data_IF_028462944406
#
_entry.id   IF_028462944406
#
_cell.length_a   1.000
_cell.length_b   1.000
_cell.length_c   1.000
_cell.angle_alpha   90.00
_cell.angle_beta   90.00
_cell.angle_gamma   90.00
#
_symmetry.space_group_name_H-M   'P 1'
#
loop_
_entity.id
_entity.type
_entity.pdbx_description
1 polymer ?
#
# COMPACT_ATOMS: atom_id res chain seq x y z
N UNK A 1 2.36 -8.55 16.29
CA UNK A 1 3.75 -8.36 16.37
C UNK A 1 4.35 -9.00 16.97
N UNK A 2 6.27 -8.73 16.43
CA UNK A 2 7.26 -9.90 16.54
C UNK A 2 8.24 -8.94 17.54
N UNK A 3 8.98 -9.44 18.59
CA UNK A 3 10.13 -9.12 19.28
C UNK A 3 10.83 -9.84 18.37
N UNK A 4 11.64 -9.12 17.53
CA UNK A 4 12.59 -10.11 16.26
C UNK A 4 14.11 -8.94 16.70
N UNK A 5 14.75 -9.59 15.22
CA UNK A 5 16.51 -9.11 15.44
C UNK A 5 16.00 -7.20 15.36
N UNK A 6 16.81 -6.75 16.60
CA UNK A 6 16.93 -5.51 16.59
C UNK A 6 17.78 -5.17 14.72
N UNK A 7 17.24 -3.80 14.88
CA UNK A 7 17.48 -3.41 12.61
C UNK A 7 17.27 -2.11 12.94
N UNK A 8 18.23 -0.85 11.92
CA UNK A 8 17.92 0.30 11.70
C UNK A 8 17.28 0.83 10.52
N UNK A 9 16.61 1.41 9.80
CA UNK A 9 16.25 1.65 8.83
C UNK A 9 17.02 1.77 7.90
N UNK A 10 18.52 2.35 7.66
CA UNK A 10 19.68 2.85 7.32
C UNK A 10 20.56 1.82 7.16
N UNK A 11 20.32 0.85 7.97
CA UNK A 11 21.26 -0.70 8.11
C UNK A 11 21.32 -1.26 6.61
N UNK A 12 22.38 -1.14 5.98
CA UNK A 12 23.07 -1.91 4.37
C UNK A 12 23.22 -3.45 4.52
N UNK A 13 23.32 -3.79 5.36
CA UNK A 13 23.93 -5.27 5.72
C UNK A 13 24.18 -5.86 7.20
N UNK A 14 22.89 -6.94 7.45
CA UNK A 14 21.76 -7.11 6.97
C UNK A 14 20.78 -5.64 6.71
N UNK A 15 20.30 -5.65 5.58
CA UNK A 15 19.40 -4.47 5.12
C UNK A 15 17.77 -4.80 5.90
N UNK A 16 17.20 -4.52 6.56
CA UNK A 16 16.33 -5.08 7.18
C UNK A 16 15.15 -5.25 5.71
N UNK A 17 15.06 -4.25 5.29
CA UNK A 17 13.39 -4.11 4.02
C UNK A 17 14.41 -5.59 2.95
N UNK A 18 15.68 -5.32 3.06
CA UNK A 18 15.41 -6.23 1.64
C UNK A 18 15.93 -7.93 2.03
N UNK A 19 16.87 -7.92 3.07
CA UNK A 19 17.41 -9.58 3.64
C UNK A 19 16.33 -10.31 4.60
N UNK A 20 15.56 -9.41 5.64
CA UNK A 20 14.88 -9.95 6.49
C UNK A 20 13.62 -10.24 5.75
N UNK A 21 13.32 -11.90 5.29
CA UNK A 21 12.21 -12.39 5.00
C UNK A 21 11.74 -12.84 6.18
N UNK A 22 10.49 -11.73 6.48
CA UNK A 22 9.33 -12.12 7.70
C UNK A 22 7.94 -12.66 6.54
N UNK A 23 7.18 -13.55 7.46
CA UNK A 23 6.27 -13.46 6.63
C UNK A 23 5.40 -14.88 7.95
N UNK A 24 4.14 -14.54 7.89
CA UNK A 24 3.18 -14.96 9.13
C UNK A 24 1.77 -15.84 8.47
N UNK A 25 1.98 -17.40 8.43
CA UNK A 25 0.62 -18.17 8.14
C UNK A 25 -0.09 -18.02 8.81
N UNK A 26 -1.51 -17.52 8.64
CA UNK A 26 -2.84 -17.30 9.07
C UNK A 26 -3.70 -18.62 8.76
N UNK A 27 -3.94 -19.76 9.22
CA UNK A 27 -5.01 -20.66 8.70
C UNK A 27 -6.15 -20.54 9.59
N UNK A 28 -7.20 -20.55 9.66
CA UNK A 28 -8.58 -20.87 9.76
C UNK A 28 -8.87 -22.47 10.54
N UNK A 29 -9.74 -22.39 11.88
CA UNK A 29 -9.67 -23.69 12.05
C UNK A 29 -10.30 -24.56 11.20
N UNK A 30 -11.17 -24.61 10.20
CA UNK A 30 -11.56 -25.51 9.04
C UNK A 30 -10.94 -25.56 7.98
N UNK A 31 -9.44 -24.97 7.83
CA UNK A 31 -8.40 -25.11 6.81
C UNK A 31 -8.76 -24.04 5.80
N UNK A 32 -9.45 -23.29 5.88
CA UNK A 32 -9.97 -22.35 4.79
C UNK A 32 -10.51 -20.86 5.08
N UNK A 33 -10.25 -19.71 5.48
CA UNK A 33 -8.82 -19.55 4.20
C UNK A 33 -7.82 -19.77 5.21
N UNK A 34 -6.66 -19.60 4.30
CA UNK A 34 -5.46 -19.87 4.76
C UNK A 34 -4.12 -18.87 3.90
N UNK A 35 -4.21 -18.14 4.48
CA UNK A 35 -3.51 -16.84 4.31
C UNK A 35 -1.91 -17.20 4.59
N UNK A 36 -0.60 -16.29 3.82
CA UNK A 36 0.53 -16.26 4.19
C UNK A 36 1.16 -14.62 3.96
N UNK A 37 0.97 -14.00 4.79
CA UNK A 37 1.04 -12.32 5.04
C UNK A 37 2.87 -11.73 5.18
N UNK A 38 3.18 -11.31 4.05
CA UNK A 38 4.20 -11.09 4.05
C UNK A 38 3.90 -9.57 5.38
N UNK A 39 5.54 -9.94 6.32
CA UNK A 39 5.46 -8.92 6.89
C UNK A 39 6.58 -7.93 6.99
N UNK A 40 7.02 -6.55 8.06
CA UNK A 40 8.07 -5.52 7.23
C UNK A 40 8.73 -5.83 8.84
N UNK A 41 9.38 -4.55 9.23
CA UNK A 41 10.44 -3.90 9.91
C UNK A 41 9.77 -2.77 10.41
N UNK A 42 9.64 -2.57 11.50
CA UNK A 42 8.36 -1.73 12.46
C UNK A 42 9.09 -0.91 13.40
N UNK A 43 10.50 -0.37 12.97
CA UNK A 43 11.16 0.11 14.15
C UNK A 43 11.01 -0.35 15.50
N UNK A 44 10.52 0.41 16.49
CA UNK A 44 10.21 0.23 17.56
C UNK A 44 8.40 -0.34 17.85
N UNK A 45 7.65 -0.16 16.61
CA UNK A 45 6.16 -0.57 16.50
C UNK A 45 5.40 0.76 16.57
N UNK A 46 5.75 2.05 16.89
CA UNK A 46 4.95 3.13 17.17
C UNK A 46 5.75 4.24 16.55
N UNK A 47 6.71 3.60 15.51
CA UNK A 47 6.58 4.97 14.99
C UNK A 47 6.11 6.14 14.15
N UNK A 48 5.26 5.69 13.81
CA UNK A 48 4.32 7.10 13.56
C UNK A 48 4.35 8.46 14.59
N UNK A 49 3.96 7.89 16.08
CA UNK A 49 4.26 8.71 17.45
C UNK A 49 5.78 9.03 17.64
N UNK A 50 6.89 8.15 17.72
CA UNK A 50 7.98 8.38 18.50
C UNK A 50 8.77 8.95 17.13
N UNK A 51 8.64 8.82 15.94
CA UNK A 51 9.49 9.02 14.68
C UNK A 51 10.97 8.11 14.99
N UNK A 52 10.63 6.65 15.21
CA UNK A 52 12.02 5.88 15.36
C UNK A 52 12.07 5.13 14.32
N UNK A 53 13.29 5.27 13.78
CA UNK A 53 13.96 4.80 12.97
C UNK A 53 14.68 3.80 13.03
N UNK A 54 14.87 3.11 14.85
CA UNK A 54 15.28 1.69 15.03
C UNK A 54 14.74 1.05 16.20
N UNK A 55 14.39 -0.58 16.59
CA UNK A 55 14.04 -1.03 17.03
C UNK A 55 13.82 -2.82 16.51
N UNK A 56 13.29 -3.25 17.96
CA UNK A 56 12.85 -4.43 17.56
C UNK A 56 11.78 -5.25 17.21
N UNK A 57 10.76 -4.45 16.55
CA UNK A 57 9.31 -4.47 16.14
C UNK A 57 9.35 -4.68 14.60
N UNK A 58 8.57 -6.09 14.33
CA UNK A 58 8.20 -6.64 13.60
C UNK A 58 7.06 -6.79 12.93
N UNK A 59 6.44 -6.29 12.28
CA UNK A 59 4.80 -6.60 12.15
C UNK A 59 4.12 -6.82 10.58
N UNK A 60 3.31 -8.21 11.23
CA UNK A 60 2.43 -8.42 9.92
C UNK A 60 1.21 -8.23 10.37
N UNK A 61 -0.06 -7.60 9.01
CA UNK A 61 -1.53 -7.08 9.22
C UNK A 61 -2.47 -8.24 8.81
N UNK A 62 -2.99 -9.26 9.74
CA UNK A 62 -4.29 -10.02 8.88
C UNK A 62 -5.07 -9.23 9.43
N UNK A 63 -6.32 -9.45 7.89
CA UNK A 63 -7.41 -8.90 8.07
C UNK A 63 -8.46 -10.54 7.90
N UNK A 64 -8.96 -10.47 8.89
CA UNK A 64 -9.69 -11.42 8.98
C UNK A 64 -10.69 -11.59 8.55
N UNK A 65 -11.74 -12.95 7.44
CA UNK A 65 -12.82 -12.73 6.75
C UNK A 65 -13.74 -13.58 7.36
N UNK A 66 -13.53 -14.28 8.54
CA UNK A 66 -14.18 -15.37 9.01
C UNK A 66 -14.02 -15.40 10.39
N UNK A 67 -14.83 -15.13 11.22
CA UNK A 67 -14.72 -15.66 12.61
C UNK A 67 -14.61 -17.06 12.82
N UNK A 68 -13.99 -17.09 14.31
CA UNK A 68 -13.12 -18.56 14.71
C UNK A 68 -12.44 -18.23 15.15
N UNK A 69 -11.61 -19.70 15.34
CA UNK A 69 -10.29 -20.27 16.05
C UNK A 69 -9.15 -19.98 14.69
N UNK A 70 -8.29 -19.12 14.67
CA UNK A 70 -7.41 -18.59 14.07
C UNK A 70 -6.09 -19.18 14.58
N UNK A 71 -5.01 -20.32 13.80
CA UNK A 71 -3.79 -20.55 14.27
C UNK A 71 -2.61 -19.85 13.31
N UNK A 72 -1.48 -19.00 13.47
CA UNK A 72 -0.78 -18.61 13.22
C UNK A 72 0.84 -19.40 13.17
N UNK A 73 1.90 -19.32 12.02
CA UNK A 73 2.85 -19.70 11.98
C UNK A 73 4.21 -18.84 11.63
N UNK A 74 4.99 -18.39 12.36
CA UNK A 74 6.02 -17.16 11.76
C UNK A 74 6.87 -18.24 11.27
N UNK A 75 7.51 -17.36 9.47
CA UNK A 75 8.55 -17.76 8.82
C UNK A 75 9.41 -16.60 9.40
N UNK A 76 10.70 -16.85 9.49
CA UNK A 76 11.79 -15.81 9.53
C UNK A 76 13.12 -16.05 9.41
N UNK A 77 13.54 -15.46 7.43
CA UNK A 77 15.09 -15.97 7.54
C UNK A 77 15.36 -15.00 6.76
N UNK A 78 16.92 -14.83 7.26
CA UNK A 78 18.20 -13.72 7.36
C UNK A 78 18.37 -14.37 5.42
N UNK A 79 19.17 -13.06 4.53
CA UNK A 79 20.03 -13.65 3.93
C UNK A 79 20.09 -12.61 2.89
N UNK A 80 21.05 -12.55 1.57
CA UNK A 80 20.69 -11.36 1.10
C UNK A 80 19.29 -11.34 -0.25
N UNK A 81 18.80 -10.17 -0.36
CA UNK A 81 17.50 -10.19 -0.85
C UNK A 81 16.36 -11.39 -0.79
N UNK A 82 16.30 -12.29 0.82
CA UNK A 82 16.04 -12.78 1.07
C UNK A 82 14.38 -12.72 1.44
N UNK A 83 13.71 -11.01 1.19
CA UNK A 83 12.63 -10.79 1.12
C UNK A 83 12.22 -10.73 0.05
N UNK A 84 13.07 -10.54 -1.25
CA UNK A 84 12.38 -10.18 -2.32
C UNK A 84 12.36 -12.33 -3.28
N UNK A 85 12.44 -13.06 -2.46
CA UNK A 85 12.47 -14.51 -2.88
C UNK A 85 13.73 -15.79 -3.02
N UNK A 86 15.10 -14.70 -2.90
CA UNK A 86 16.08 -15.15 -3.17
C UNK A 86 16.28 -16.09 -1.96
N UNK A 87 15.97 -17.04 -1.45
CA UNK A 87 16.14 -18.44 -0.41
C UNK A 87 17.18 -19.28 -0.71
N UNK A 88 17.81 -18.78 -1.81
CA UNK A 88 18.69 -20.39 -1.96
C UNK A 88 20.28 -19.77 -0.60
N UNK A 89 20.50 -18.51 -0.30
CA UNK A 89 21.43 -18.24 0.69
C UNK A 89 20.73 -17.91 2.21
N UNK A 90 19.49 -17.47 2.53
CA UNK A 90 18.40 -17.38 3.38
C UNK A 90 18.68 -18.66 4.49
N UNK A 91 18.80 -18.11 5.33
CA UNK A 91 19.26 -19.00 6.90
C UNK A 91 17.69 -18.65 8.02
N UNK A 92 17.12 -19.65 8.22
CA UNK A 92 15.98 -19.46 9.32
C UNK A 92 16.59 -18.45 10.45
N UNK A 93 16.02 -17.52 11.25
CA UNK A 93 16.46 -17.08 12.27
C UNK A 93 15.79 -18.21 13.92
N UNK A 94 16.81 -19.14 14.33
CA UNK A 94 16.55 -19.81 15.05
C UNK A 94 15.78 -19.55 16.10
N UNK A 95 15.68 -18.17 16.91
CA UNK A 95 14.79 -17.76 17.57
C UNK A 95 13.22 -17.25 17.17
N UNK A 96 12.97 -17.24 16.10
CA UNK A 96 11.88 -16.89 15.86
C UNK A 96 11.37 -17.79 14.73
N UNK A 97 11.96 -18.36 13.76
CA UNK A 97 11.08 -18.93 12.64
C UNK A 97 10.25 -20.39 13.19
N UNK A 98 9.03 -20.85 13.03
CA UNK A 98 8.61 -21.56 13.72
C UNK A 98 8.03 -21.53 14.39
N UNK A 99 7.68 -20.17 15.26
CA UNK A 99 7.17 -19.99 16.49
C UNK A 99 5.53 -20.16 15.69
N UNK A 100 4.45 -20.66 16.72
CA UNK A 100 3.19 -20.59 16.44
C UNK A 100 2.09 -20.14 17.46
N UNK A 101 1.39 -20.04 17.24
CA UNK A 101 0.06 -19.68 18.47
C UNK A 101 -1.31 -19.46 17.92
N UNK A 102 -2.47 -19.20 18.66
CA UNK A 102 -3.90 -19.49 17.93
C UNK A 102 -4.22 -18.07 18.80
N UNK A 103 -5.71 -17.71 18.17
CA UNK A 103 -6.43 -16.89 18.52
C UNK A 103 -7.61 -16.65 18.31
N UNK A 104 -8.68 -16.19 19.11
CA UNK A 104 -10.28 -16.04 18.36
C UNK A 104 -10.15 -14.59 17.55
N UNK A 105 -11.27 -14.74 16.74
CA UNK A 105 -12.10 -13.67 16.05
C UNK A 105 -13.06 -13.71 15.93
N UNK A 106 -14.05 -12.59 16.45
CA UNK A 106 -15.37 -12.42 16.88
C UNK A 106 -15.68 -11.64 15.63
N UNK A 107 -17.63 -11.90 15.13
CA UNK A 107 -17.77 -11.24 14.23
C UNK A 107 -17.70 -9.92 14.72
N UNK A 108 -17.65 -8.99 13.17
CA UNK A 108 -17.83 -7.70 13.25
C UNK A 108 -18.99 -7.30 13.89
N UNK A 109 -18.60 -6.37 14.95
CA UNK A 109 -19.28 -5.14 15.47
C UNK A 109 -19.49 -3.76 15.09
N UNK A 110 -19.02 -3.72 13.79
CA UNK A 110 -18.64 -2.64 13.50
C UNK A 110 -20.07 -2.39 12.09
N UNK A 111 -20.24 -0.93 12.05
CA UNK A 111 -21.37 -0.20 11.08
C UNK A 111 -20.93 0.71 9.93
N UNK A 112 -21.82 0.59 9.06
CA UNK A 112 -21.35 1.75 7.81
C UNK A 112 -21.78 3.01 8.59
N UNK A 113 -20.38 3.72 8.11
CA UNK A 113 -19.99 3.45 7.15
C UNK A 113 -18.33 2.93 6.96
N UNK A 114 -17.88 2.14 8.23
CA UNK A 114 -16.97 1.52 8.10
C UNK A 114 -16.97 -0.01 7.73
N UNK A 115 -16.19 -0.07 6.64
CA UNK A 115 -15.93 -1.33 5.47
C UNK A 115 -15.61 -2.87 6.45
N UNK A 116 -15.58 -2.60 7.36
CA UNK A 116 -15.22 -3.62 8.64
C UNK A 116 -16.68 -4.38 8.89
N UNK A 117 -17.58 -3.61 8.31
CA UNK A 117 -18.77 -3.98 8.45
C UNK A 117 -19.41 -4.67 7.42
N UNK A 118 -19.00 -4.82 6.61
CA UNK A 118 -19.36 -4.78 4.48
C UNK A 118 -18.48 -6.22 4.33
N UNK A 119 -17.01 -6.78 5.11
CA UNK A 119 -16.40 -7.64 4.33
C UNK A 119 -15.24 -6.84 3.28
N UNK A 120 -14.43 -7.52 3.01
CA UNK A 120 -13.04 -7.17 1.66
C UNK A 120 -14.05 -6.85 0.57
N UNK A 121 -13.42 -5.82 -0.04
CA UNK A 121 -14.04 -5.60 -1.73
C UNK A 121 -13.40 -6.22 -2.63
N UNK A 122 -13.92 -7.33 -3.29
CA UNK A 122 -13.45 -8.15 -4.31
C UNK A 122 -14.16 -7.78 -5.78
N UNK A 123 -13.08 -8.14 -6.59
CA UNK A 123 -13.70 -8.52 -8.10
C UNK A 123 -13.83 -9.87 -8.34
N UNK A 124 -15.31 -10.00 -8.90
CA UNK A 124 -15.97 -10.98 -8.95
C UNK A 124 -16.43 -11.88 -10.33
N UNK A 125 -15.47 -11.24 -11.04
CA UNK A 125 -15.45 -11.74 -12.27
C UNK A 125 -16.19 -10.75 -13.69
N UNK A 126 -16.96 -9.27 -12.97
CA UNK A 126 -18.13 -8.81 -14.03
C UNK A 126 -17.65 -7.44 -13.77
N UNK A 127 -18.74 -6.70 -14.35
CA UNK A 127 -18.20 -5.39 -14.55
C UNK A 127 -18.49 -4.25 -13.14
N UNK A 128 -18.55 -4.87 -11.97
CA UNK A 128 -18.12 -4.29 -10.55
C UNK A 128 -17.73 -5.26 -10.05
N UNK A 129 -17.39 -4.72 -8.51
CA UNK A 129 -16.79 -4.85 -7.69
C UNK A 129 -18.18 -5.44 -6.39
N UNK A 130 -17.50 -6.01 -5.28
CA UNK A 130 -18.86 -6.57 -4.38
C UNK A 130 -18.21 -6.90 -3.04
N UNK A 131 -18.57 -6.43 -2.21
CA UNK A 131 -18.28 -6.95 -1.05
C UNK A 131 -18.81 -8.19 -0.75
N UNK A 132 -17.46 -9.27 0.34
CA UNK A 132 -17.78 -11.12 0.17
C UNK A 132 -18.83 -10.92 1.37
N UNK A 133 -18.44 -9.60 2.41
CA UNK A 133 -19.36 -10.03 3.70
C UNK A 133 -20.84 -10.16 3.55
N UNK A 134 -21.08 -8.37 2.82
CA UNK A 134 -22.74 -8.24 2.98
C UNK A 134 -23.20 -8.44 1.24
N UNK A 135 -22.35 -8.31 0.73
CA UNK A 135 -23.13 -9.05 -0.96
C UNK A 135 -22.92 -7.66 -1.36
N UNK A 136 -22.83 -7.02 -1.62
CA UNK A 136 -23.38 -5.61 -2.32
C UNK A 136 -22.20 -5.12 -3.08
N UNK A 137 -22.78 -4.40 -3.79
CA UNK A 137 -22.18 -3.93 -5.46
C UNK A 137 -21.15 -2.78 -4.78
N UNK A 138 -19.94 -2.13 -5.45
CA UNK A 138 -19.57 -1.22 -4.75
C UNK A 138 -19.63 -0.14 -6.20
N UNK A 139 -19.95 0.74 -5.95
CA UNK A 139 -19.52 1.98 -7.15
C UNK A 139 -19.45 2.95 -6.44
N UNK A 140 -17.72 3.26 -6.99
CA UNK A 140 -16.88 3.96 -6.51
C UNK A 140 -17.33 5.47 -7.17
N UNK A 141 -17.00 6.16 -5.81
CA UNK A 141 -17.81 7.83 -6.54
C UNK A 141 -16.54 8.58 -5.68
N UNK A 142 -15.53 9.27 -5.80
CA UNK A 142 -14.26 10.01 -5.02
C UNK A 142 -13.20 10.68 -5.95
N UNK A 143 -12.60 11.82 -5.42
CA UNK A 143 -11.60 12.84 -5.93
C UNK A 143 -10.93 11.71 -6.70
N UNK A 144 -9.98 12.56 -7.45
CA UNK A 144 -9.10 11.75 -8.47
C UNK A 144 -8.13 12.95 -8.76
N UNK A 145 -7.58 13.80 -7.65
CA UNK A 145 -5.86 14.20 -7.44
C UNK A 145 -4.81 13.96 -7.06
N UNK A 146 -4.52 12.60 -7.23
CA UNK A 146 -3.27 11.91 -6.53
C UNK A 146 -1.94 12.67 -6.27
N UNK A 147 -1.52 13.57 -7.12
CA UNK A 147 -0.38 14.05 -7.18
C UNK A 147 0.65 14.17 -6.15
N UNK A 148 -0.13 15.25 -5.11
CA UNK A 148 0.57 15.67 -4.05
C UNK A 148 -0.71 15.32 -3.09
N UNK A 149 -1.27 14.49 -3.12
CA UNK A 149 -2.11 13.97 -1.60
C UNK A 149 -1.10 13.61 -0.82
N UNK A 150 -0.38 12.89 -0.14
CA UNK A 150 0.56 12.45 0.54
C UNK A 150 1.70 13.35 0.84
N UNK A 151 1.76 14.79 -0.02
CA UNK A 151 2.50 15.86 0.39
C UNK A 151 2.36 16.28 1.42
N UNK A 152 1.65 15.66 2.62
CA UNK A 152 1.57 16.52 3.72
C UNK A 152 2.65 16.95 4.54
N UNK A 153 2.58 18.24 5.01
CA UNK A 153 3.68 18.90 6.07
C UNK A 153 3.84 17.82 6.97
N UNK A 154 2.74 17.69 7.75
CA UNK A 154 3.18 16.23 9.02
C UNK A 154 3.33 15.15 8.88
N UNK A 155 3.49 14.45 7.61
CA UNK A 155 4.36 13.35 7.97
C UNK A 155 5.96 13.43 7.94
N UNK A 156 6.58 13.09 8.72
CA UNK A 156 8.16 12.81 8.63
C UNK A 156 8.81 12.61 7.62
N UNK A 157 9.70 12.92 7.07
CA UNK A 157 11.07 12.66 6.11
C UNK A 157 10.25 13.60 4.92
N UNK A 158 9.31 14.76 4.73
CA UNK A 158 8.32 14.76 3.47
C UNK A 158 8.68 16.05 3.32
N UNK A 159 9.41 16.29 2.21
CA UNK A 159 9.85 17.59 1.58
C UNK A 159 9.29 17.74 0.14
N UNK A 160 9.38 19.39 -0.27
CA UNK A 160 9.03 19.91 -1.35
C UNK A 160 10.17 20.33 -1.97
N UNK A 161 10.55 19.48 -3.79
CA UNK A 161 11.56 19.38 -4.17
C UNK A 161 11.22 20.70 -5.24
N UNK A 162 9.84 20.86 -5.79
CA UNK A 162 9.69 22.07 -6.69
C UNK A 162 8.55 23.22 -5.67
N UNK A 163 8.70 23.45 -4.33
CA UNK A 163 8.09 24.52 -3.51
C UNK A 163 7.17 25.19 -3.97
N UNK A 164 7.65 26.00 -5.46
CA UNK A 164 6.69 27.10 -5.93
C UNK A 164 5.72 26.25 -6.63
N UNK A 165 6.09 25.51 -7.42
CA UNK A 165 4.91 24.38 -8.20
C UNK A 165 4.06 23.41 -7.50
N UNK A 166 4.90 23.07 -6.83
CA UNK A 166 3.80 22.05 -5.71
C UNK A 166 4.13 21.79 -4.26
N UNK A 167 3.41 23.04 -3.47
CA UNK A 167 3.98 23.03 -1.65
C UNK A 167 3.68 22.03 -1.51
N UNK A 168 4.52 21.80 -0.26
CA UNK A 168 3.42 21.45 0.74
C UNK A 168 2.25 21.24 1.45
N UNK A 169 1.49 20.31 1.15
CA UNK A 169 -0.04 20.48 1.59
C UNK A 169 -0.65 20.65 3.28
N UNK A 170 -1.55 21.19 4.03
CA UNK A 170 -1.32 21.63 5.01
C UNK A 170 -2.68 20.90 5.61
N UNK A 171 -3.57 21.11 4.49
CA UNK A 171 -5.00 21.15 4.58
C UNK A 171 -5.46 21.78 6.09
N UNK A 172 -5.39 22.76 6.14
CA UNK A 172 -5.49 23.53 7.28
C UNK A 172 -7.46 24.30 7.36
N UNK A 173 -7.54 24.42 6.25
CA UNK A 173 -8.82 23.97 6.14
C UNK A 173 -10.18 23.07 6.96
N UNK A 174 -9.41 22.26 6.59
CA UNK A 174 -10.46 20.69 7.47
C UNK A 174 -9.79 20.69 8.86
N UNK A 175 -9.02 21.52 9.46
CA UNK A 175 -8.88 21.09 10.52
C UNK A 175 -9.78 21.12 11.77
N UNK A 176 -11.40 21.90 10.96
CA UNK A 176 -12.57 21.83 11.58
C UNK A 176 -12.96 21.05 11.58
N UNK A 177 -12.71 20.10 10.41
CA UNK A 177 -13.73 18.70 10.14
C UNK A 177 -12.98 17.55 11.00
N UNK A 178 -11.80 17.80 11.87
CA UNK A 178 -11.28 16.52 12.67
C UNK A 178 -12.07 16.06 14.00
N UNK A 179 -12.91 15.54 14.57
CA UNK A 179 -13.17 15.39 15.52
C UNK A 179 -12.45 14.81 16.64
N UNK A 180 -13.19 14.75 17.77
CA UNK A 180 -12.45 14.58 18.91
C UNK A 180 -12.61 12.98 18.91
N UNK A 181 -11.39 12.20 19.47
CA UNK A 181 -11.09 10.76 19.21
C UNK A 181 -11.09 10.37 17.90
N UNK A 182 -10.42 11.14 16.40
CA UNK A 182 -9.96 10.69 15.47
C UNK A 182 -8.48 10.57 15.99
N UNK A 183 -7.83 10.13 14.82
CA UNK A 183 -6.47 9.53 14.67
C UNK A 183 -5.58 10.90 14.49
N UNK A 184 -4.40 10.85 15.14
CA UNK A 184 -3.56 11.68 15.56
C UNK A 184 -2.06 11.14 15.98
N UNK A 185 -0.95 11.61 15.46
CA UNK A 185 0.49 11.25 15.56
C UNK A 185 1.23 12.29 16.29
N UNK A 186 2.23 12.04 17.43
CA UNK A 186 3.41 13.31 17.59
C UNK A 186 2.72 14.29 18.22
N UNK A 187 1.46 14.22 19.02
CA UNK A 187 0.96 15.24 19.94
C UNK A 187 0.41 15.89 19.18
N UNK A 188 -0.60 15.16 18.30
CA UNK A 188 -1.95 16.23 17.57
C UNK A 188 -2.11 16.27 15.90
N UNK A 189 -0.37 16.12 15.71
CA UNK A 189 0.02 15.88 13.69
C UNK A 189 -1.08 15.07 13.34
N UNK A 190 -1.16 15.32 12.11
CA UNK A 190 -2.57 15.00 11.18
C UNK A 190 -3.72 15.47 11.00
N UNK A 191 -4.16 16.32 11.91
CA UNK A 191 -5.86 16.65 12.23
C UNK A 191 -6.29 17.12 10.42
N UNK A 192 -5.49 18.03 9.63
CA UNK A 192 -5.64 18.36 8.65
C UNK A 192 -5.97 17.50 7.79
N UNK A 193 -5.39 16.81 7.58
CA UNK A 193 -5.29 15.64 6.46
C UNK A 193 -6.93 14.39 7.26
N UNK A 194 -6.23 14.19 8.37
CA UNK A 194 -7.60 13.16 8.74
C UNK A 194 -9.24 13.77 8.67
N UNK A 195 -9.32 15.45 8.82
CA UNK A 195 -10.40 16.00 8.94
C UNK A 195 -10.85 16.08 7.30
N UNK A 196 -9.57 16.07 6.42
CA UNK A 196 -10.24 16.35 5.05
C UNK A 196 -10.72 14.73 4.64
N UNK A 197 -10.37 13.98 4.86
CA UNK A 197 -11.04 12.71 4.91
C UNK A 197 -12.04 12.50 5.69
N UNK A 198 -12.61 12.76 6.57
CA UNK A 198 -13.68 12.94 7.03
C UNK A 198 -14.56 14.15 6.12
N UNK A 199 -14.34 14.97 6.03
CA UNK A 199 -14.98 15.98 4.99
C UNK A 199 -15.82 15.70 4.02
N UNK A 200 -14.29 14.36 3.28
CA UNK A 200 -14.68 14.08 1.89
C UNK A 200 -16.19 12.52 2.34
N UNK A 201 -16.21 11.54 3.26
CA UNK A 201 -16.87 11.18 3.74
C UNK A 201 -17.97 11.47 4.31
N UNK A 202 -18.30 12.65 4.67
CA UNK A 202 -19.29 13.19 5.66
C UNK A 202 -20.00 14.14 3.81
N UNK A 203 -19.45 14.10 2.73
CA UNK A 203 -19.72 14.62 1.55
C UNK A 203 -20.60 13.29 0.43
N UNK A 204 -20.54 12.14 1.54
CA UNK A 204 -21.18 11.05 0.57
C UNK A 204 -20.01 10.34 -0.71
N UNK A 205 -18.93 11.01 -0.75
CA UNK A 205 -17.69 10.08 -1.19
C UNK A 205 -17.38 9.09 -0.78
N UNK A 206 -16.73 7.80 -1.68
CA UNK A 206 -16.42 6.50 -1.21
C UNK A 206 -15.15 6.23 -1.42
N UNK A 207 -14.36 7.44 -1.91
CA UNK A 207 -13.15 6.84 -2.54
C UNK A 207 -11.79 8.39 -2.44
N UNK A 208 -10.76 8.26 -2.26
CA UNK A 208 -9.55 9.21 -3.01
C UNK A 208 -9.08 8.21 -2.91
N UNK A 209 -7.60 9.61 -4.44
CA UNK A 209 -6.48 8.91 -5.12
C UNK A 209 -4.93 9.20 -4.53
N UNK A 210 -4.05 8.46 -4.67
CA UNK A 210 -2.81 8.67 -4.06
C UNK A 210 -2.15 8.12 -4.89
N UNK A 211 -0.93 9.10 -5.08
CA UNK A 211 0.67 8.50 -5.16
C UNK A 211 1.47 8.44 -3.67
N UNK A 212 2.02 6.96 -3.99
CA UNK A 212 3.34 6.83 -2.84
C UNK A 212 3.95 7.29 -3.22
N UNK A 213 4.47 7.19 -4.73
CA UNK A 213 5.62 7.94 -5.35
C UNK A 213 5.53 8.48 -6.58
N UNK A 214 6.06 9.90 -6.57
CA UNK A 214 6.23 10.69 -7.53
C UNK A 214 7.35 11.71 -7.61
N UNK A 215 8.47 10.82 -7.11
CA UNK A 215 10.05 11.63 -7.23
C UNK A 215 9.88 11.45 -8.52
N UNK A 216 9.99 12.89 -8.85
CA UNK A 216 10.41 13.20 -10.46
C UNK A 216 9.60 13.88 -11.34
N UNK A 217 8.38 13.50 -10.53
CA UNK A 217 7.08 13.60 -10.98
C UNK A 217 6.36 15.18 -10.91
N UNK A 218 5.25 15.23 -11.09
CA UNK A 218 4.56 16.30 -11.33
C UNK A 218 4.85 17.26 -9.80
N UNK A 219 4.51 16.28 -8.77
CA UNK A 219 4.47 16.83 -7.41
C UNK A 219 6.30 17.04 -7.01
N UNK A 220 6.97 15.87 -7.36
CA UNK A 220 8.39 15.88 -7.13
C UNK A 220 8.24 15.85 -5.26
N UNK A 221 7.28 15.12 -4.46
CA UNK A 221 7.20 15.85 -2.96
C UNK A 221 6.77 14.49 -2.24
N UNK A 222 6.38 13.05 -3.11
CA UNK A 222 6.37 11.93 -2.42
C UNK A 222 7.40 10.75 -2.69
N UNK A 223 7.90 9.86 -1.49
CA UNK A 223 8.44 8.92 -1.47
C UNK A 223 8.87 8.36 -0.40
N UNK A 224 8.26 6.48 -0.28
CA UNK A 224 8.19 5.81 0.81
C UNK A 224 9.69 5.68 1.32
N UNK A 225 10.53 6.35 0.77
CA UNK A 225 12.21 6.06 1.50
C UNK A 225 12.59 7.10 2.26
N UNK A 226 13.81 7.31 2.77
CA UNK A 226 14.33 7.79 4.07
C UNK A 226 15.04 8.84 2.71
N UNK A 227 15.64 8.89 2.30
CA UNK A 227 15.75 10.09 0.71
C UNK A 227 15.27 10.30 -0.48
N UNK A 228 15.09 10.84 -1.37
CA UNK A 228 14.07 10.67 -2.25
C UNK A 228 14.90 9.94 -3.49
N UNK A 229 15.87 10.17 -3.17
CA UNK A 229 16.87 8.91 -4.31
C UNK A 229 17.42 7.15 -3.57
N UNK A 230 17.08 6.85 -2.29
CA UNK A 230 17.22 5.54 -1.47
C UNK A 230 16.36 4.82 -2.44
N UNK A 231 16.29 3.72 -2.21
CA UNK A 231 15.02 2.38 -2.90
C UNK A 231 15.21 1.67 -2.18
N UNK A 232 15.94 1.29 -1.37
CA UNK A 232 16.37 -0.11 -0.86
C UNK A 232 16.12 0.13 0.88
N UNK A 233 15.49 1.51 1.30
CA UNK A 233 15.93 2.09 2.59
C UNK A 233 14.58 2.45 3.14
N UNK A 234 13.49 2.24 3.42
CA UNK A 234 12.43 2.96 3.68
C UNK A 234 12.00 3.84 5.27
N UNK A 235 11.44 4.89 5.60
CA UNK A 235 11.07 5.38 6.41
C UNK A 235 10.01 5.57 6.93
N UNK A 236 10.28 4.50 8.30
CA UNK A 236 9.06 3.63 9.03
C UNK A 236 7.87 4.56 9.63
N UNK A 237 8.85 5.73 10.27
CA UNK A 237 7.88 6.89 10.61
C UNK A 237 6.93 6.94 9.63
N UNK A 238 7.25 7.97 8.65
CA UNK A 238 6.29 7.82 7.63
C UNK A 238 5.47 7.02 7.03
N UNK A 239 5.54 5.74 6.94
CA UNK A 239 5.08 4.55 6.01
C UNK A 239 4.07 4.63 7.65
N UNK A 240 4.46 4.11 8.77
CA UNK A 240 3.67 4.02 9.91
C UNK A 240 2.57 5.24 9.65
N UNK A 241 2.70 6.75 9.55
CA UNK A 241 1.64 7.72 9.49
C UNK A 241 1.06 7.57 8.05
N UNK A 242 1.08 7.04 7.01
CA UNK A 242 -0.10 6.98 6.01
C UNK A 242 -0.49 5.83 6.53
N UNK A 243 0.31 4.75 7.24
CA UNK A 243 -0.97 3.30 8.11
C UNK A 243 -2.18 4.05 8.39
N UNK A 244 -2.17 5.00 9.62
CA UNK A 244 -3.04 5.59 10.22
C UNK A 244 -4.09 6.62 9.41
N UNK A 245 -3.86 7.23 8.60
CA UNK A 245 -4.67 7.80 7.55
C UNK A 245 -5.19 6.80 6.58
N UNK A 246 -4.94 5.41 6.03
CA UNK A 246 -5.56 4.48 5.46
C UNK A 246 -6.42 3.94 6.11
N UNK A 247 -6.08 3.03 7.39
CA UNK A 247 -6.91 2.98 8.08
C UNK A 247 -8.01 3.43 8.39
N UNK A 248 -8.17 5.24 8.78
CA UNK A 248 -8.72 5.92 9.23
C UNK A 248 -9.91 6.33 7.95
N UNK A 249 -9.14 5.79 7.07
CA UNK A 249 -10.34 5.93 5.25
C UNK A 249 -11.61 5.00 5.37
N UNK A 250 -10.72 3.71 5.71
CA UNK A 250 -11.33 1.94 5.75
C UNK A 250 -12.08 3.00 7.10
N UNK A 251 -12.10 2.87 8.06
CA UNK A 251 -13.30 3.28 9.05
C UNK A 251 -14.41 4.13 8.48
N UNK A 252 -13.79 4.85 7.64
CA UNK A 252 -15.04 6.39 7.00
C UNK A 252 -15.67 5.61 5.67
N UNK A 253 -15.18 4.37 5.43
CA UNK A 253 -15.44 3.77 3.99
C UNK A 253 -14.85 4.29 2.75
N UNK A 254 -14.19 4.52 2.46
CA UNK A 254 -13.43 5.50 1.44
C UNK A 254 -12.38 4.54 1.17
N UNK A 255 -12.53 4.01 -0.05
CA UNK A 255 -11.97 3.28 -0.96
C UNK A 255 -10.33 3.94 -1.21
N UNK A 256 -8.93 3.14 -1.11
CA UNK A 256 -8.00 3.31 -1.54
C UNK A 256 -7.21 3.14 -2.60
N UNK A 257 -6.98 4.06 -3.38
CA UNK A 257 -7.00 4.01 -4.65
C UNK A 257 -5.55 4.62 -5.06
N UNK A 258 -4.47 3.12 -5.21
CA UNK A 258 -2.97 3.64 -4.65
C UNK A 258 -2.94 3.72 -6.64
N UNK A 259 -2.36 4.58 -6.75
CA UNK A 259 -1.28 5.06 -7.97
C UNK A 259 -0.15 4.63 -7.53
N UNK A 260 0.45 3.76 -8.02
CA UNK A 260 2.01 3.60 -7.67
C UNK A 260 2.64 3.68 -8.14
N UNK A 261 3.07 4.60 -9.24
CA UNK A 261 3.94 5.78 -10.07
C UNK A 261 3.26 6.67 -10.58
N UNK A 262 3.80 7.41 -11.15
CA UNK A 262 3.66 8.41 -12.42
C UNK A 262 4.63 8.14 -13.42
N UNK A 263 4.04 8.33 -14.59
CA UNK A 263 4.50 8.32 -15.89
C UNK A 263 6.12 8.75 -16.12
N UNK A 264 6.91 9.46 -15.40
CA UNK A 264 8.02 10.59 -15.17
C UNK A 264 8.63 8.86 -15.04
N UNK A 265 8.71 8.38 -13.92
CA UNK A 265 9.27 7.41 -13.40
C UNK A 265 8.98 6.15 -13.85
N UNK A 266 8.10 5.65 -14.68
CA UNK A 266 7.34 3.80 -14.84
C UNK A 266 8.40 3.49 -15.85
N UNK A 267 9.30 3.83 -16.47
CA UNK A 267 10.18 3.08 -17.18
C UNK A 267 11.39 4.20 -18.04
N UNK A 268 11.27 5.45 -17.31
CA UNK A 268 12.34 5.96 -17.62
C UNK A 268 13.95 5.06 -17.00
N UNK A 269 15.05 5.50 -18.69
CA UNK A 269 16.50 4.64 -18.19
C UNK A 269 17.25 6.06 -18.87
N UNK A 270 18.73 6.00 -18.58
CA UNK A 270 19.30 6.99 -18.62
C UNK A 270 19.89 8.07 -17.72
N UNK A 271 20.47 8.59 -18.28
CA UNK A 271 20.45 10.51 -16.98
C UNK A 271 19.40 10.82 -16.72
N UNK A 272 19.07 11.31 -15.95
CA UNK A 272 17.62 11.92 -15.10
C UNK A 272 16.45 10.77 -15.15
N UNK A 273 16.70 9.60 -14.85
CA UNK A 273 16.21 8.16 -15.10
C UNK A 273 16.12 7.78 -13.75
N UNK A 274 16.99 8.93 -12.57
CA UNK A 274 17.36 8.06 -11.33
C UNK A 274 15.90 7.84 -10.61
N UNK A 275 14.91 8.22 -10.67
CA UNK A 275 14.00 8.51 -9.88
C UNK A 275 12.94 6.69 -10.50
N UNK A 276 13.30 6.32 -11.34
CA UNK A 276 12.63 5.15 -11.84
C UNK A 276 12.96 3.72 -11.38
N UNK A 277 11.72 2.74 -11.17
CA UNK A 277 12.86 1.69 -10.12
C UNK A 277 12.74 0.82 -11.42
N UNK A 278 13.75 0.56 -11.03
CA UNK A 278 14.55 -0.81 -11.88
C UNK A 278 14.11 -0.64 -13.90
N UNK A 279 14.54 0.99 -13.85
CA UNK A 279 14.00 1.25 -15.67
C UNK A 279 12.64 1.02 -15.76
N UNK A 280 11.90 0.42 -15.04
CA UNK A 280 10.72 0.20 -15.65
C UNK A 280 10.28 -1.84 -15.64
N UNK A 281 11.61 -2.18 -15.32
CA UNK A 281 11.40 -3.28 -15.19
C UNK A 281 11.09 -3.88 -13.49
N UNK A 282 10.52 -5.61 -13.63
CA UNK A 282 9.91 -5.89 -11.74
C UNK A 282 11.24 -6.55 -11.33
N UNK A 283 12.37 -5.68 -11.14
CA UNK A 283 14.11 -5.77 -10.59
C UNK A 283 13.74 -5.78 -9.12
N UNK A 284 14.52 -5.39 -8.86
CA UNK A 284 14.90 -5.42 -6.68
C UNK A 284 14.44 -4.35 -6.34
N UNK A 285 14.56 -2.94 -6.86
CA UNK A 285 13.61 -1.99 -6.56
C UNK A 285 12.32 -2.18 -6.33
N UNK A 286 11.91 -2.42 -7.66
CA UNK A 286 9.94 -2.53 -7.91
C UNK A 286 9.80 -3.29 -7.03
N UNK A 287 10.05 -4.75 -7.12
CA UNK A 287 9.71 -5.70 -6.18
C UNK A 287 9.59 -5.31 -4.23
N UNK A 288 10.53 -4.51 -4.01
CA UNK A 288 10.57 -4.34 -2.89
C UNK A 288 9.69 -3.06 -2.27
N UNK A 289 9.32 -2.21 -3.17
CA UNK A 289 8.41 -1.20 -3.20
C UNK A 289 7.14 -1.67 -3.45
N UNK A 290 6.76 -2.78 -4.00
CA UNK A 290 5.45 -3.06 -3.83
C UNK A 290 5.25 -4.17 -2.74
N UNK A 291 6.33 -5.05 -2.53
CA UNK A 291 6.34 -5.67 -1.20
C UNK A 291 5.76 -5.32 0.31
N UNK A 292 6.38 -3.36 0.31
CA UNK A 292 6.40 -2.81 1.43
C UNK A 292 5.06 -2.12 1.60
N UNK A 293 4.51 -1.72 0.25
CA UNK A 293 3.47 -1.23 -0.15
C UNK A 293 2.14 -2.34 0.69
N UNK A 294 2.18 -3.46 0.22
CA UNK A 294 1.46 -4.78 0.29
C UNK A 294 1.42 -5.00 1.88
N UNK A 295 2.88 -5.67 2.19
CA UNK A 295 2.92 -5.61 3.71
C UNK A 295 2.32 -5.12 4.44
N UNK A 296 2.51 -3.49 4.43
CA UNK A 296 2.03 -2.61 5.29
C UNK A 296 0.64 -2.17 5.19
N UNK A 297 0.05 -2.38 3.86
CA UNK A 297 -1.25 -1.42 3.98
C UNK A 297 -2.45 -3.00 3.16
N UNK A 298 -2.23 -3.76 2.60
CA UNK A 298 -2.84 -5.09 1.92
C UNK A 298 -4.10 -5.82 2.91
N UNK A 299 -3.87 -4.96 4.07
CA UNK A 299 -4.82 -5.32 5.39
C UNK A 299 -6.14 -4.44 4.66
N UNK A 300 -5.82 -3.77 4.37
CA UNK A 300 -7.28 -2.93 4.20
C UNK A 300 -8.48 -3.43 3.32
N UNK A 301 -9.76 -3.32 3.56
CA UNK A 301 -10.58 -4.03 2.92
C UNK A 301 -11.02 -3.78 1.45
N UNK A 302 -10.68 -2.62 1.16
CA UNK A 302 -11.04 -2.43 -0.29
C UNK A 302 -10.02 -1.13 -0.39
N UNK A 303 -9.16 -1.64 -1.84
CA UNK A 303 -8.40 -1.15 -2.05
C UNK A 303 -8.16 -1.91 -3.61
N UNK A 304 -7.30 -1.28 -4.35
CA UNK A 304 -6.92 -1.03 -5.70
C UNK A 304 -4.88 -0.79 -6.11
N UNK A 305 -4.39 -1.88 -6.60
CA UNK A 305 -3.10 -1.69 -6.96
C UNK A 305 -3.09 -1.07 -8.77
N UNK A 306 -3.17 0.21 -8.67
CA UNK A 306 -3.02 0.90 -9.96
C UNK A 306 -1.31 0.65 -10.43
N UNK A 307 -1.34 0.15 -11.46
CA UNK A 307 0.24 -0.05 -11.64
C UNK A 307 1.24 1.42 -11.84
N UNK A 308 0.33 2.33 -12.02
CA UNK A 308 0.62 3.83 -12.31
C UNK A 308 -0.16 4.51 -13.20
N UNK A 309 -0.21 6.19 -12.93
CA UNK A 309 -0.56 7.71 -13.68
C UNK A 309 -0.12 7.64 -14.65
N UNK A 310 -0.70 7.55 -16.07
CA UNK A 310 -0.46 7.63 -17.20
C UNK A 310 0.57 6.59 -17.71
N UNK A 311 0.46 5.59 -16.82
CA UNK A 311 1.34 4.08 -17.50
C UNK A 311 1.88 4.17 -18.69
N UNK A 312 3.18 3.79 -19.23
CA UNK A 312 4.09 3.51 -20.74
C UNK A 312 4.67 2.55 -20.61
N UNK A 313 4.80 2.03 -19.44
CA UNK A 313 5.45 0.96 -19.17
C UNK A 313 5.54 -0.81 -20.40
N UNK A 314 6.44 -1.21 -21.02
CA UNK A 314 5.81 -2.36 -22.06
C UNK A 314 4.86 -3.43 -21.49
N UNK A 315 4.12 -3.99 -22.57
CA UNK A 315 3.32 -5.47 -21.98
C UNK A 315 4.10 -6.09 -21.26
N UNK A 316 5.35 -6.33 -21.74
CA UNK A 316 6.02 -7.44 -20.43
C UNK A 316 6.24 -6.80 -19.10
N UNK A 317 6.76 -5.69 -19.28
CA UNK A 317 6.98 -4.99 -17.16
C UNK A 317 5.73 -4.90 -16.88
N UNK A 318 4.69 -4.42 -17.43
CA UNK A 318 3.38 -4.99 -16.69
C UNK A 318 2.96 -5.89 -16.18
N UNK A 319 3.05 -6.93 -17.29
CA UNK A 319 2.94 -8.61 -16.88
C UNK A 319 3.54 -8.64 -15.48
N UNK A 320 5.01 -8.31 -15.50
CA UNK A 320 5.77 -8.82 -14.41
C UNK A 320 5.21 -8.27 -13.02
N UNK A 321 5.00 -7.15 -13.30
CA UNK A 321 4.47 -6.34 -12.34
C UNK A 321 3.32 -6.58 -11.73
N UNK A 322 2.23 -7.18 -12.13
CA UNK A 322 0.70 -8.13 -11.60
C UNK A 322 0.86 -8.77 -11.49
N UNK A 323 2.38 -10.18 -11.94
CA UNK A 323 1.97 -11.25 -11.20
C UNK A 323 3.07 -10.95 -10.06
N UNK A 324 3.88 -10.58 -9.81
CA UNK A 324 4.49 -9.76 -8.59
C UNK A 324 2.99 -9.59 -7.56
N UNK A 325 2.28 -8.64 -8.02
CA UNK A 325 1.81 -8.17 -7.16
C UNK A 325 0.86 -9.03 -6.43
N UNK A 326 -0.19 -9.95 -7.45
CA UNK A 326 -0.51 -11.08 -7.31
C UNK A 326 -0.20 -12.17 -6.71
N UNK A 327 1.44 -12.43 -6.80
CA UNK A 327 1.81 -13.53 -5.68
C UNK A 327 2.18 -12.88 -4.57
N UNK A 328 2.25 -11.47 -3.89
CA UNK A 328 2.68 -11.35 -2.71
C UNK A 328 1.37 -11.10 -2.38
N UNK A 329 0.36 -10.28 -2.75
CA UNK A 329 -0.94 -9.63 -2.27
C UNK A 329 -1.66 -11.30 -1.51
N UNK A 330 -1.63 -11.91 -0.07
CA UNK A 330 -2.28 -12.70 -0.03
C UNK A 330 -4.12 -12.70 -0.13
N UNK A 331 -4.54 -11.54 -0.55
CA UNK A 331 -6.06 -11.08 -0.68
C UNK A 331 -6.83 -10.71 -1.70
N UNK A 332 -5.50 -11.30 -2.75
CA UNK A 332 -5.54 -10.84 -4.25
C UNK A 332 -6.71 -9.26 -4.51
N UNK A 333 -6.22 -8.23 -4.18
CA UNK A 333 -6.91 -6.94 -4.53
C UNK A 333 -7.25 -7.09 -5.55
N UNK A 334 -7.87 -5.89 -6.02
CA UNK A 334 -7.92 -5.51 -7.38
C UNK A 334 -6.93 -4.63 -8.07
N UNK A 335 -6.78 -5.13 -9.31
CA UNK A 335 -5.42 -4.68 -9.98
C UNK A 335 -5.57 -3.85 -11.16
N UNK A 336 -5.56 -2.83 -11.18
CA UNK A 336 -6.16 -1.74 -12.92
C UNK A 336 -4.83 -1.16 -12.98
N UNK A 337 -5.20 -0.49 -14.47
CA UNK A 337 -3.85 0.32 -15.11
C UNK A 337 -4.56 1.44 -15.63
N UNK A 338 -3.84 2.17 -15.61
CA UNK A 338 -4.43 3.75 -16.37
C UNK A 338 -2.84 4.02 -17.12
N UNK A 339 -3.89 4.78 -18.12
CA UNK A 339 -3.13 5.80 -19.24
C UNK A 339 -3.17 6.69 -19.86
N UNK A 340 -2.82 7.36 -20.85
CA UNK A 340 -3.56 8.31 -21.18
C UNK A 340 -4.64 8.17 -22.22
N UNK A 341 -5.10 8.99 -22.86
CA UNK A 341 -6.75 8.95 -23.65
C UNK A 341 -6.18 8.21 -24.97
N UNK A 342 -5.25 8.65 -25.41
CA UNK A 342 -5.07 8.72 -27.15
C UNK A 342 -3.81 7.15 -26.20
N UNK A 343 -3.96 6.70 -25.87
CA UNK A 343 -3.09 5.25 -25.83
C UNK A 343 -3.82 3.59 -25.36
N UNK A 344 -5.17 4.05 -24.56
CA UNK A 344 -6.02 2.92 -24.04
C UNK A 344 -5.93 1.41 -24.93
N UNK A 345 -6.11 1.91 -26.43
CA UNK A 345 -6.24 0.56 -27.03
C UNK A 345 -5.43 0.10 -26.95
N UNK A 346 -3.45 0.58 -27.27
CA UNK A 346 -2.53 -0.01 -27.06
C UNK A 346 -1.97 -0.96 -26.06
N UNK A 347 -2.28 0.48 -24.88
CA UNK A 347 -2.55 -0.25 -23.76
C UNK A 347 -3.16 -1.62 -22.66
N UNK A 348 -4.23 -1.28 -23.39
CA UNK A 348 -5.22 -2.31 -22.27
C UNK A 348 -5.65 -3.70 -23.21
N UNK A 349 -5.57 -3.48 -24.55
CA UNK A 349 -5.65 -4.72 -25.48
C UNK A 349 -4.64 -5.47 -25.02
N UNK A 350 -3.55 -5.96 -24.88
CA UNK A 350 -2.83 -7.04 -24.48
C UNK A 350 -3.03 -7.81 -23.24
N UNK A 351 -3.79 -6.95 -22.67
CA UNK A 351 -4.51 -7.42 -21.23
C UNK A 351 -5.54 -7.98 -21.50
N UNK A 352 -6.46 -7.80 -22.11
CA UNK A 352 -7.77 -8.44 -22.61
C UNK A 352 -7.52 -10.04 -22.78
N UNK A 353 -8.53 -11.21 -21.86
CA UNK A 353 -8.80 -12.39 -21.75
C UNK A 353 -9.29 -12.70 -20.27
N UNK A 354 -9.46 -13.97 -20.52
CA UNK A 354 -9.66 -14.45 -19.22
C UNK A 354 -8.16 -14.95 -18.56
N UNK A 355 -7.52 -14.83 -18.78
CA UNK A 355 -6.06 -15.45 -18.13
C UNK A 355 -5.28 -13.80 -17.59
N UNK A 356 -6.28 -12.81 -17.73
CA UNK A 356 -5.69 -12.16 -17.16
C UNK A 356 -5.79 -11.30 -15.96
N UNK A 357 -4.65 -10.76 -15.28
CA UNK A 357 -4.61 -10.20 -13.66
C UNK A 357 -5.05 -9.12 -13.51
N UNK A 358 -5.18 -8.14 -14.69
CA UNK A 358 -5.63 -7.02 -15.03
C UNK A 358 -7.46 -7.11 -14.66
N UNK A 359 -7.82 -6.54 -13.15
CA UNK A 359 -9.12 -6.81 -13.24
C UNK A 359 -10.20 -5.73 -13.49
N UNK A 360 -9.63 -4.55 -13.77
CA UNK A 360 -10.28 -3.39 -14.39
C UNK A 360 -9.68 -2.31 -15.18
N UNK A 361 -9.84 -1.14 -15.09
CA UNK A 361 -9.42 -0.37 -16.12
C UNK A 361 -9.94 0.93 -15.10
N UNK A 362 -8.77 1.86 -15.21
CA UNK A 362 -8.75 3.21 -14.40
C UNK A 362 -8.96 4.13 -16.19
N UNK A 363 -9.66 4.40 -16.25
CA UNK A 363 -9.71 5.01 -17.44
C UNK A 363 -10.02 6.48 -17.04
N UNK A 364 -9.07 7.16 -18.45
CA UNK A 364 -8.88 9.00 -18.39
C UNK A 364 -10.18 9.05 -19.44
N UNK A 365 -10.63 9.60 -19.67
CA UNK A 365 -11.58 10.32 -21.07
C UNK A 365 -11.44 11.74 -20.80
N UNK A 366 -10.83 12.35 -22.45
CA UNK A 366 -10.93 13.80 -22.61
C UNK A 366 -12.64 14.26 -22.82
N UNK A 367 -13.21 12.92 -23.80
CA UNK A 367 -14.54 13.42 -24.53
C UNK A 367 -15.65 12.97 -23.54
N UNK A 368 -15.88 13.80 -22.69
CA UNK A 368 -17.24 13.76 -22.03
C UNK A 368 -18.42 14.29 -22.40
N UNK A 369 -18.67 13.96 -23.79
CA UNK A 369 -19.47 14.88 -24.32
C UNK A 369 -20.75 14.25 -25.40
N UNK A 370 -20.32 12.72 -25.14
CA UNK A 370 -21.22 11.85 -25.45
C UNK A 370 -21.45 10.36 -24.21
#
# INVERSE_FOLDING_TARGET
LLDGPYAHERDDAPNPFTDCNFTVRFTHESGDPDYTIPGYFAADGQAADSSAEAGTTWRAHLSPDKPGSWTYTISFAGGPHAALGNMSEAKPHPAFHGKSGRFQVAASDKKLPDFRARGRLQYVGRHHLRFDGDGTSFLKAGADAPETLLAYKDFDGTVANKPRKAPLKTYSKHLRDWKTGDPTWQGGKGKGLIGALNYLSGKGVNAFSFLPYNAGGDGDNVWPFITRNDKLNYDCSKLDQWGVVFDHGTNLGLYLHFKLQETEMDDRKGPGAAQSLDGGDCGIERRLYLRELIARYGHNLALNWNLGEENTQSTRQQIEMMQWIDGMDPYHHHIVLHTYPDKQDQIYRPHLGKDSLLTGLSVQNSNVKD
#
